data_IF_769527340935
#
_entry.id   IF_769527340935
#
_cell.length_a   1.000
_cell.length_b   1.000
_cell.length_c   1.000
_cell.angle_alpha   90.00
_cell.angle_beta   90.00
_cell.angle_gamma   90.00
#
_symmetry.space_group_name_H-M   'P 1'
#
loop_
_entity.id
_entity.type
_entity.pdbx_description
1 polymer ?
#
# COMPACT_ATOMS: atom_id res chain seq x y z
N UNK A 1 -6.23 18.93 13.60
CA UNK A 1 -4.95 18.34 13.04
C UNK A 1 -3.70 19.71 13.54
N UNK A 2 -2.58 18.95 14.26
CA UNK A 2 -1.47 20.12 14.15
C UNK A 2 -0.75 19.55 13.00
N UNK A 3 -0.03 20.60 12.60
CA UNK A 3 0.86 20.54 11.52
C UNK A 3 1.86 19.40 11.54
N UNK A 4 2.28 18.80 13.24
CA UNK A 4 2.41 17.72 13.29
C UNK A 4 2.79 16.46 13.00
N UNK A 5 0.81 16.42 13.51
CA UNK A 5 0.18 15.14 13.10
C UNK A 5 0.02 14.80 11.73
N UNK A 6 -0.30 15.98 10.94
CA UNK A 6 0.20 15.64 9.51
C UNK A 6 1.43 15.30 8.90
N UNK A 7 2.49 15.93 9.31
CA UNK A 7 3.51 15.39 8.72
C UNK A 7 3.81 14.28 9.03
N UNK A 8 3.74 13.85 10.54
CA UNK A 8 4.02 12.24 11.22
C UNK A 8 3.40 11.69 10.29
N UNK A 9 1.72 11.70 9.34
CA UNK A 9 1.62 10.49 8.62
C UNK A 9 1.93 10.16 7.32
N UNK A 10 3.12 10.88 7.14
CA UNK A 10 4.20 10.85 6.09
C UNK A 10 5.37 10.22 6.22
N UNK A 11 5.79 9.94 7.43
CA UNK A 11 6.74 9.51 8.24
C UNK A 11 6.37 8.05 8.34
N UNK A 12 4.92 7.84 9.21
CA UNK A 12 4.01 6.49 8.80
C UNK A 12 4.12 5.75 7.47
N UNK A 13 3.95 6.52 6.86
CA UNK A 13 3.42 5.78 5.29
C UNK A 13 4.73 5.45 4.72
N UNK A 14 5.93 6.33 4.70
CA UNK A 14 7.30 5.82 4.52
C UNK A 14 7.67 4.89 4.76
N UNK A 15 7.37 4.73 6.26
CA UNK A 15 8.41 3.85 6.87
C UNK A 15 7.80 2.34 7.23
N UNK A 16 6.37 2.47 6.43
CA UNK A 16 5.32 0.99 6.60
C UNK A 16 6.14 -0.26 5.88
N UNK A 17 6.95 0.24 4.35
CA UNK A 17 7.62 -0.85 3.68
C UNK A 17 8.63 -1.48 4.39
N UNK A 18 9.42 -0.40 4.54
CA UNK A 18 10.67 -1.31 5.29
C UNK A 18 10.53 -1.88 6.95
N UNK A 19 9.26 -1.40 7.13
CA UNK A 19 9.34 -2.13 8.94
C UNK A 19 7.85 -3.54 8.69
N UNK A 20 7.57 -3.81 7.35
CA UNK A 20 6.82 -5.07 6.84
C UNK A 20 8.03 -5.71 6.64
N UNK A 21 9.13 -5.62 5.81
CA UNK A 21 10.32 -6.19 5.72
C UNK A 21 10.67 -6.66 6.75
N UNK A 22 10.99 -6.05 7.90
CA UNK A 22 11.23 -6.37 9.14
C UNK A 22 10.42 -6.91 9.91
N UNK A 23 8.86 -7.25 9.45
CA UNK A 23 8.17 -7.63 10.51
C UNK A 23 7.98 -9.31 9.63
N UNK A 24 8.54 -9.34 8.59
CA UNK A 24 8.36 -10.67 7.74
C UNK A 24 9.85 -11.48 9.10
N UNK A 25 10.68 -10.96 8.65
CA UNK A 25 11.73 -11.49 9.32
C UNK A 25 12.13 -11.92 10.89
N UNK A 26 11.02 -10.93 11.70
CA UNK A 26 10.96 -11.21 13.28
C UNK A 26 9.86 -11.86 13.28
N UNK A 27 8.61 -11.88 12.53
CA UNK A 27 7.76 -12.97 13.25
C UNK A 27 8.08 -14.25 12.43
N UNK A 28 8.71 -14.57 11.59
CA UNK A 28 8.91 -15.29 10.69
C UNK A 28 10.41 -16.29 11.81
N UNK A 29 11.29 -15.64 11.74
CA UNK A 29 12.22 -16.06 12.61
C UNK A 29 11.91 -16.75 14.12
N UNK A 30 11.48 -15.49 14.88
CA UNK A 30 11.18 -16.03 16.15
C UNK A 30 9.47 -16.57 16.74
N UNK A 31 9.13 -17.22 15.29
CA UNK A 31 7.81 -17.71 15.46
C UNK A 31 7.29 -18.49 16.99
N UNK A 32 6.70 -17.87 18.26
CA UNK A 32 6.31 -18.27 19.41
C UNK A 32 7.07 -18.32 20.78
N UNK A 33 8.04 -17.19 20.03
CA UNK A 33 9.24 -17.01 21.35
C UNK A 33 8.54 -15.19 21.52
N UNK A 34 8.04 -14.67 21.10
CA UNK A 34 7.34 -13.29 21.29
C UNK A 34 5.91 -12.89 21.96
N UNK A 35 5.07 -14.17 21.80
CA UNK A 35 3.98 -13.74 22.33
C UNK A 35 3.89 -12.97 23.53
N UNK A 36 4.90 -12.51 24.02
CA UNK A 36 4.46 -11.85 25.77
C UNK A 36 4.53 -10.38 25.16
N UNK A 37 5.47 -9.70 24.31
CA UNK A 37 6.03 -8.31 23.48
C UNK A 37 4.97 -8.16 22.44
N UNK A 38 4.86 -8.98 21.66
CA UNK A 38 4.67 -8.99 19.96
C UNK A 38 2.84 -9.21 19.64
N UNK A 39 2.31 -8.16 19.44
CA UNK A 39 0.88 -8.51 19.02
C UNK A 39 0.66 -9.54 18.03
N UNK A 40 -0.40 -10.04 17.70
CA UNK A 40 -0.31 -10.93 16.48
C UNK A 40 -0.62 -10.36 15.23
N UNK A 41 0.43 -9.97 14.62
CA UNK A 41 0.18 -9.00 13.59
C UNK A 41 -0.57 -9.06 12.78
N UNK A 42 -1.22 -10.62 12.08
CA UNK A 42 -2.23 -10.75 11.29
C UNK A 42 -3.29 -10.14 12.18
N UNK A 43 -3.99 -10.73 13.76
CA UNK A 43 -4.87 -10.11 13.90
C UNK A 43 -4.78 -8.56 13.94
N UNK A 44 -3.92 -7.73 14.14
CA UNK A 44 -3.77 -6.79 13.91
C UNK A 44 -4.27 -5.57 12.88
N UNK A 45 -3.59 -6.23 11.95
CA UNK A 45 -4.04 -5.75 10.65
C UNK A 45 -5.33 -6.44 9.70
N UNK A 46 -5.85 -7.37 10.25
CA UNK A 46 -7.58 -7.74 9.95
C UNK A 46 -8.27 -6.62 11.04
N UNK A 47 -7.57 -5.85 12.29
CA UNK A 47 -8.71 -5.41 13.14
C UNK A 47 -8.29 -3.51 11.86
N UNK A 48 -7.43 -3.44 11.56
CA UNK A 48 -7.22 -2.16 10.75
C UNK A 48 -7.74 -2.23 9.59
N UNK A 49 -7.73 -3.27 8.69
CA UNK A 49 -8.17 -3.26 7.46
C UNK A 49 -9.98 -3.63 7.37
N UNK A 50 -10.29 -4.27 8.65
CA UNK A 50 -11.92 -4.43 8.36
C UNK A 50 -12.60 -3.73 8.77
N UNK A 51 -11.97 -3.32 10.74
CA UNK A 51 -12.79 -2.81 12.00
C UNK A 51 -13.01 -1.49 11.06
N UNK A 52 -11.62 -0.44 11.68
CA UNK A 52 -11.59 0.58 11.04
C UNK A 52 -12.21 1.11 9.48
N UNK A 53 -11.99 1.03 8.83
CA UNK A 53 -12.98 1.00 7.16
C UNK A 53 -14.62 0.98 7.37
N UNK A 54 -14.50 -0.53 7.99
CA UNK A 54 -16.03 -0.32 8.05
C UNK A 54 -16.80 0.17 8.88
N UNK A 55 -16.54 0.79 10.40
CA UNK A 55 -16.67 1.74 10.93
C UNK A 55 -16.74 3.54 10.52
N UNK A 56 -16.08 3.45 9.90
CA UNK A 56 -15.30 5.03 9.48
C UNK A 56 -16.12 5.12 7.80
N UNK A 57 -16.48 4.09 7.25
CA UNK A 57 -17.41 4.39 6.40
C UNK A 57 -18.77 4.25 6.32
N UNK A 58 -19.14 3.73 7.73
CA UNK A 58 -20.72 3.49 8.40
C UNK A 58 -20.78 4.71 9.14
N UNK A 59 -20.03 5.27 9.59
CA UNK A 59 -19.69 6.20 10.42
C UNK A 59 -20.14 7.77 9.22
N UNK A 60 -19.59 7.58 8.16
CA UNK A 60 -19.56 9.00 7.36
C UNK A 60 -20.68 8.96 6.61
N UNK A 61 -21.43 7.25 5.94
CA UNK A 61 -22.73 7.53 5.63
C UNK A 61 -23.61 8.11 6.19
N UNK A 62 -23.82 7.56 7.57
CA UNK A 62 -25.00 7.93 8.75
C UNK A 62 -24.66 9.87 9.40
N UNK A 63 -23.53 10.10 8.71
CA UNK A 63 -23.34 11.77 8.60
C UNK A 63 -23.73 12.28 7.44
N UNK A 64 -23.36 11.87 6.60
CA UNK A 64 -24.00 12.04 5.08
C UNK A 64 -25.56 12.20 5.04
N UNK A 65 -26.20 11.30 5.38
CA UNK A 65 -27.92 11.31 5.81
C UNK A 65 -28.29 12.51 6.53
N UNK A 66 -27.61 12.63 7.97
CA UNK A 66 -28.18 13.47 8.62
C UNK A 66 -27.81 14.86 8.31
N UNK A 67 -26.79 14.96 7.12
CA UNK A 67 -26.57 16.39 6.93
C UNK A 67 -27.87 16.53 5.47
N UNK A 68 -28.45 15.88 5.22
CA UNK A 68 -29.48 15.71 4.15
C UNK A 68 -28.86 15.65 2.88
N UNK A 69 -27.05 15.31 2.50
CA UNK A 69 -26.92 15.31 1.01
C UNK A 69 -27.36 14.14 0.34
N UNK A 70 -27.40 12.78 1.15
CA UNK A 70 -27.53 11.49 0.36
C UNK A 70 -28.17 10.80 1.56
N UNK A 71 -29.62 9.82 0.60
CA UNK A 71 -30.03 8.42 1.35
C UNK A 71 -29.21 7.63 1.82
N UNK A 72 -29.27 7.31 2.91
CA UNK A 72 -28.68 6.11 3.61
C UNK A 72 -27.68 5.15 3.25
N UNK A 73 -28.49 3.89 2.23
CA UNK A 73 -28.15 3.68 1.36
C UNK A 73 -27.12 3.64 -0.22
N UNK A 74 -27.84 4.96 -0.77
CA UNK A 74 -26.70 5.30 -1.48
C UNK A 74 -25.46 6.06 -0.83
N UNK A 75 -24.89 6.62 0.59
CA UNK A 75 -23.93 7.25 0.98
C UNK A 75 -22.89 6.10 1.39
N UNK A 76 -23.95 4.79 1.66
CA UNK A 76 -23.16 3.49 2.25
C UNK A 76 -22.70 2.54 0.86
N UNK A 77 -23.28 2.76 -0.15
CA UNK A 77 -23.00 2.44 -1.35
C UNK A 77 -21.53 3.00 -2.16
N UNK A 78 -21.49 4.25 -1.91
CA UNK A 78 -20.30 5.45 -2.35
C UNK A 78 -19.13 5.22 -1.69
N UNK A 79 -19.56 4.75 0.18
CA UNK A 79 -18.60 5.09 0.32
C UNK A 79 -17.55 3.91 0.37
N UNK A 80 -18.01 2.31 0.33
CA UNK A 80 -17.48 1.27 0.15
C UNK A 80 -16.73 1.25 -1.27
N UNK A 81 -17.50 1.31 -2.47
CA UNK A 81 -17.06 1.28 -3.99
C UNK A 81 -15.70 2.18 -3.95
N UNK A 82 -15.41 3.30 -2.93
CA UNK A 82 -14.59 3.60 -3.44
C UNK A 82 -12.90 3.93 -2.40
N UNK A 83 -13.40 2.04 -1.70
CA UNK A 83 -12.87 1.72 -0.34
C UNK A 83 -11.54 0.42 -0.90
N UNK A 84 -11.82 0.26 -2.23
CA UNK A 84 -10.64 -0.98 -2.83
C UNK A 84 -9.57 -0.10 -3.13
N UNK A 85 -9.88 0.99 -3.89
CA UNK A 85 -9.17 1.90 -4.99
C UNK A 85 -7.99 2.78 -3.55
N UNK A 86 -8.90 3.11 -2.70
CA UNK A 86 -8.22 3.89 -1.35
C UNK A 86 -7.26 2.78 -0.74
N UNK A 87 -7.15 1.67 -0.85
CA UNK A 87 -6.81 0.67 -0.31
C UNK A 87 -5.26 0.24 -1.27
N UNK A 88 -5.45 0.56 -2.25
CA UNK A 88 -4.29 0.36 -3.11
C UNK A 88 -3.45 1.57 -3.31
N UNK A 89 -4.39 2.67 -3.33
CA UNK A 89 -3.43 3.96 -3.47
C UNK A 89 -3.09 3.85 -2.61
N UNK A 90 -3.22 4.10 -0.95
CA UNK A 90 -3.12 4.22 0.21
C UNK A 90 -1.54 3.36 0.65
N UNK A 91 -1.88 2.08 0.07
CA UNK A 91 -0.85 1.08 0.34
C UNK A 91 0.41 0.84 -0.32
N UNK A 92 0.27 1.13 -1.98
CA UNK A 92 1.20 1.78 -2.71
C UNK A 92 1.96 2.96 -2.79
N UNK A 93 1.75 3.93 -2.24
CA UNK A 93 2.45 5.37 -2.27
C UNK A 93 3.88 4.94 -1.40
N UNK A 94 3.70 4.10 -0.44
CA UNK A 94 5.19 4.44 0.68
C UNK A 94 6.14 4.28 0.15
N UNK A 95 6.80 3.54 -0.78
CA UNK A 95 8.00 3.70 -1.64
C UNK A 95 8.02 5.00 -2.18
N UNK A 96 7.39 5.94 -2.77
CA UNK A 96 7.54 7.09 -3.60
C UNK A 96 7.66 8.00 -2.09
N UNK A 97 6.50 7.87 -1.73
CA UNK A 97 6.58 9.08 0.26
C UNK A 97 8.37 8.86 0.63
N UNK A 98 8.90 7.30 0.73
CA UNK A 98 9.91 7.22 1.34
C UNK A 98 11.16 7.79 0.46
N UNK A 99 10.78 7.93 -0.78
CA UNK A 99 11.97 8.57 -1.58
C UNK A 99 11.90 10.12 -2.00
N UNK A 100 10.99 10.50 -1.48
CA UNK A 100 10.73 12.08 -1.22
C UNK A 100 11.46 12.48 0.45
N UNK A 101 11.04 11.77 1.64
CA UNK A 101 11.18 11.81 2.66
C UNK A 101 13.43 11.95 2.58
N UNK A 102 13.50 10.57 2.19
CA UNK A 102 14.85 10.26 2.41
C UNK A 102 15.66 11.69 1.46
N UNK A 103 15.24 12.00 0.18
CA UNK A 103 15.30 13.25 -0.70
C UNK A 103 15.70 14.48 0.25
N UNK A 104 14.41 14.48 0.74
CA UNK A 104 14.36 16.09 1.70
C UNK A 104 15.32 16.02 2.49
N UNK A 105 15.86 14.41 3.27
CA UNK A 105 16.99 14.60 4.38
C UNK A 105 18.46 14.92 4.18
N UNK A 106 18.76 14.32 2.61
CA UNK A 106 19.89 14.37 2.05
C UNK A 106 20.21 15.31 0.91
N UNK A 107 19.15 16.64 1.51
CA UNK A 107 19.44 17.67 0.46
C UNK A 107 19.23 17.25 -0.91
N UNK A 108 18.62 16.27 -1.62
CA UNK A 108 18.48 16.18 -2.84
C UNK A 108 16.97 16.60 -3.54
N UNK A 109 17.65 17.56 -4.49
CA UNK A 109 17.14 17.82 -5.26
C UNK A 109 15.77 17.78 -6.18
N UNK A 110 14.77 17.48 -5.80
CA UNK A 110 13.60 16.80 -6.22
C UNK A 110 12.98 17.94 -7.26
N UNK A 111 12.22 17.86 -7.98
CA UNK A 111 11.52 18.38 -8.77
C UNK A 111 10.16 18.32 -8.82
N UNK A 112 8.72 18.84 -8.34
CA UNK A 112 7.69 18.58 -8.36
C UNK A 112 6.87 18.66 -9.96
N UNK A 113 6.83 17.91 -11.12
CA UNK A 113 6.39 18.05 -11.96
C UNK A 113 4.80 18.36 -11.95
N UNK A 114 4.28 19.29 -12.41
CA UNK A 114 3.14 20.06 -12.50
C UNK A 114 2.21 18.72 -13.37
N UNK A 115 0.86 18.56 -12.97
CA UNK A 115 -0.09 17.77 -13.36
C UNK A 115 -0.27 18.16 -14.80
N UNK A 116 0.14 17.18 -15.69
CA UNK A 116 -0.62 17.89 -17.00
C UNK A 116 -1.87 18.05 -17.20
N UNK A 117 -2.63 19.50 -17.59
CA UNK A 117 -4.07 19.10 -17.48
C UNK A 117 -4.43 18.54 -19.03
N UNK A 118 -3.21 17.92 -19.70
CA UNK A 118 -4.10 17.54 -21.32
C UNK A 118 -3.64 15.87 -20.81
N UNK A 119 -4.83 15.67 -20.87
CA UNK A 119 -4.82 13.74 -21.89
C UNK A 119 -4.43 13.32 -22.64
N UNK A 120 -3.20 13.20 -23.19
CA UNK A 120 -2.57 12.58 -24.24
C UNK A 120 -2.97 11.28 -24.40
N UNK A 121 -4.22 11.15 -25.59
CA UNK A 121 -4.51 10.05 -26.23
C UNK A 121 -3.42 9.11 -26.35
N UNK A 122 -2.74 8.16 -25.38
CA UNK A 122 -1.32 7.09 -25.90
C UNK A 122 -1.94 6.33 -25.69
N UNK A 123 -2.07 5.32 -27.11
CA UNK A 123 -1.79 3.88 -27.18
C UNK A 123 -1.80 3.05 -25.51
N UNK A 124 -2.30 2.19 -25.44
CA UNK A 124 -1.93 1.28 -24.37
C UNK A 124 -0.93 0.72 -24.28
N UNK A 125 -0.33 0.04 -25.85
CA UNK A 125 0.88 -0.57 -25.87
C UNK A 125 2.33 0.39 -25.48
N UNK A 126 1.94 1.96 -25.63
CA UNK A 126 2.89 2.84 -25.44
C UNK A 126 3.02 3.76 -23.90
N UNK A 127 2.15 2.93 -23.31
CA UNK A 127 2.10 3.50 -22.05
C UNK A 127 3.03 2.37 -21.03
N UNK A 128 2.91 1.64 -21.23
CA UNK A 128 3.35 0.20 -21.01
C UNK A 128 4.89 0.75 -20.29
N UNK A 129 5.95 0.81 -21.22
CA UNK A 129 7.20 0.96 -21.18
C UNK A 129 7.74 2.41 -20.65
N UNK A 130 6.51 3.50 -20.79
CA UNK A 130 6.99 4.53 -19.81
C UNK A 130 6.64 4.33 -18.31
N UNK A 131 5.43 3.46 -18.20
CA UNK A 131 5.24 3.35 -16.54
C UNK A 131 6.51 1.96 -16.08
N UNK A 132 6.89 1.18 -16.89
CA UNK A 132 8.03 0.04 -16.17
C UNK A 132 8.77 1.09 -16.18
N UNK A 133 9.66 2.05 -17.18
CA UNK A 133 10.50 3.44 -16.38
C UNK A 133 10.23 4.04 -15.33
N UNK A 134 9.07 4.63 -15.14
CA UNK A 134 8.75 5.61 -14.08
C UNK A 134 8.73 4.75 -12.83
N UNK A 135 8.33 3.60 -12.57
CA UNK A 135 8.06 2.46 -11.15
C UNK A 135 8.94 1.69 -11.53
N UNK A 136 10.06 1.89 -11.97
CA UNK A 136 11.48 0.23 -12.10
C UNK A 136 11.63 0.09 -10.46
N UNK A 137 11.56 1.31 -10.09
CA UNK A 137 12.22 0.69 -8.62
C UNK A 137 11.16 0.23 -8.02
N UNK A 138 9.82 0.70 -7.90
CA UNK A 138 8.50 -0.42 -7.35
C UNK A 138 8.66 -1.83 -8.13
N UNK A 139 8.64 -2.09 -9.35
CA UNK A 139 9.05 -3.42 -9.70
C UNK A 139 10.09 -4.40 -9.07
N UNK A 140 11.55 -3.48 -8.84
CA UNK A 140 12.34 -4.30 -8.50
C UNK A 140 11.87 -4.39 -7.26
N UNK A 141 11.39 -3.89 -6.33
CA UNK A 141 11.15 -4.37 -4.57
C UNK A 141 9.64 -5.08 -4.95
N UNK A 142 8.65 -5.58 -5.38
CA UNK A 142 8.28 -6.50 -5.76
C UNK A 142 8.52 -7.69 -6.41
N UNK A 143 8.98 -7.76 -7.49
CA UNK A 143 10.01 -9.17 -7.75
C UNK A 143 11.10 -9.70 -6.83
N UNK A 144 11.68 -8.66 -6.05
CA UNK A 144 12.89 -9.27 -5.07
C UNK A 144 12.18 -9.19 -3.77
N UNK A 145 10.54 -9.14 -3.67
CA UNK A 145 10.15 -9.43 -2.25
C UNK A 145 9.41 -10.51 -2.54
N UNK A 146 8.99 -11.03 -3.50
CA UNK A 146 8.54 -11.67 -4.40
C UNK A 146 9.77 -13.42 -3.86
N UNK A 147 10.32 -12.83 -4.53
CA UNK A 147 11.49 -13.92 -4.75
C UNK A 147 12.07 -14.39 -3.30
N UNK A 148 12.04 -13.22 -2.54
CA UNK A 148 12.56 -13.52 -1.16
C UNK A 148 11.56 -14.19 -0.38
N UNK A 149 10.06 -14.20 -0.65
CA UNK A 149 9.16 -14.60 -0.17
C UNK A 149 9.35 -16.44 -0.36
N UNK A 150 9.71 -16.36 -2.15
CA UNK A 150 9.54 -17.77 -2.30
C UNK A 150 10.93 -18.32 -1.88
N UNK A 151 12.18 -18.14 -1.90
CA UNK A 151 13.21 -18.34 -0.75
C UNK A 151 13.36 -18.74 0.33
N UNK A 152 12.37 -17.83 1.31
CA UNK A 152 12.00 -18.01 2.47
C UNK A 152 11.45 -19.08 2.53
N UNK A 153 10.42 -19.82 2.26
CA UNK A 153 9.53 -20.82 2.07
C UNK A 153 10.16 -22.27 2.10
N UNK A 154 10.73 -21.60 1.07
CA UNK A 154 11.53 -23.14 -0.03
C UNK A 154 13.35 -23.72 0.13
N UNK A 155 13.53 -22.50 -0.08
CA UNK A 155 15.14 -22.69 -0.18
C UNK A 155 15.81 -22.65 1.11
N UNK A 156 15.46 -21.34 2.48
CA UNK A 156 16.41 -21.09 3.49
C UNK A 156 16.48 -22.53 4.07
N UNK A 157 17.49 -22.98 4.79
CA UNK A 157 17.91 -24.37 5.84
C UNK A 157 16.59 -24.22 6.44
N UNK A 158 16.51 -25.78 7.02
CA UNK A 158 14.39 -25.98 7.58
C UNK A 158 14.52 -24.97 8.64
N UNK A 159 15.39 -24.64 9.49
CA UNK A 159 14.98 -24.05 10.85
C UNK A 159 15.13 -22.74 10.17
N UNK A 160 15.47 -21.87 9.23
CA UNK A 160 15.18 -20.70 9.18
C UNK A 160 13.50 -20.23 7.97
N UNK A 161 13.54 -21.97 7.48
CA UNK A 161 12.27 -21.63 6.70
C UNK A 161 10.63 -20.91 7.12
N UNK A 162 10.53 -19.11 6.66
CA UNK A 162 9.39 -18.92 7.32
C UNK A 162 7.92 -19.23 6.34
N UNK A 163 6.83 -20.29 6.94
CA UNK A 163 6.48 -21.14 6.81
C UNK A 163 4.66 -20.31 6.99
N UNK A 164 4.61 -20.01 8.30
CA UNK A 164 3.19 -19.24 9.10
C UNK A 164 2.99 -18.30 7.49
N UNK A 165 1.66 -18.57 7.70
CA UNK A 165 0.59 -17.38 6.73
C UNK A 165 1.13 -16.10 7.19
N UNK A 166 0.36 -16.37 8.63
CA UNK A 166 0.39 -14.93 9.36
C UNK A 166 1.53 -14.05 9.50
N UNK A 167 2.57 -14.36 9.08
CA UNK A 167 4.05 -13.44 8.71
C UNK A 167 4.12 -13.03 7.47
N UNK A 168 3.43 -14.28 6.35
CA UNK A 168 3.89 -14.34 4.60
C UNK A 168 2.78 -13.44 4.28
N UNK A 169 1.75 -13.09 5.01
CA UNK A 169 0.53 -12.03 4.60
C UNK A 169 0.70 -10.95 4.40
N UNK A 170 1.14 -9.98 5.05
CA UNK A 170 1.38 -8.45 5.56
C UNK A 170 2.41 -8.30 4.41
N UNK A 171 3.48 -8.74 4.09
CA UNK A 171 4.01 -8.83 3.07
C UNK A 171 3.86 -8.93 1.37
N UNK A 172 2.68 -9.97 1.30
CA UNK A 172 2.21 -10.02 0.04
C UNK A 172 1.10 -9.19 0.21
N UNK A 173 0.45 -8.25 0.88
CA UNK A 173 -0.41 -7.16 0.69
C UNK A 173 0.37 -6.16 0.36
N UNK A 174 1.14 -5.87 0.93
CA UNK A 174 2.79 -4.70 0.46
C UNK A 174 3.07 -4.90 -0.89
N UNK A 175 3.38 -5.98 -1.27
CA UNK A 175 3.92 -6.41 -2.64
C UNK A 175 2.71 -5.68 -3.75
N UNK A 176 1.47 -6.48 -3.56
CA UNK A 176 0.29 -6.90 -4.26
C UNK A 176 -0.19 -4.98 -4.49
N UNK A 177 -0.03 -3.98 -3.30
CA UNK A 177 -0.65 -2.65 -3.48
C UNK A 177 0.37 -1.99 -4.52
N UNK A 178 1.76 -2.29 -3.97
CA UNK A 178 2.82 -1.48 -5.38
C UNK A 178 2.85 -1.87 -6.17
N UNK A 179 2.82 -3.18 -6.56
CA UNK A 179 1.91 -3.45 -8.09
C UNK A 179 1.04 -2.99 -8.82
N UNK A 180 -0.27 -3.12 -7.82
CA UNK A 180 -1.15 -2.78 -8.77
C UNK A 180 -1.23 -1.27 -8.56
N UNK A 181 -0.73 -0.30 -7.49
CA UNK A 181 -0.82 1.03 -7.92
C UNK A 181 -0.73 1.62 -9.42
N UNK A 182 0.38 1.69 -10.40
CA UNK A 182 0.77 1.61 -11.37
C UNK A 182 0.02 0.91 -12.13
N UNK A 183 -0.47 -0.42 -12.29
CA UNK A 183 -1.14 -1.17 -13.35
C UNK A 183 -2.67 -0.66 -13.42
N UNK A 184 -3.63 -0.95 -12.02
CA UNK A 184 -4.83 -0.54 -11.63
C UNK A 184 -5.26 1.11 -11.87
N UNK A 185 -4.29 1.99 -11.17
CA UNK A 185 -4.79 3.23 -11.41
C UNK A 185 -4.28 4.00 -12.20
N UNK A 186 -3.57 3.27 -13.17
CA UNK A 186 -2.94 4.45 -14.17
C UNK A 186 -4.37 4.90 -15.08
N UNK A 187 -4.68 5.61 -15.47
CA UNK A 187 -6.35 5.81 -16.15
C UNK A 187 -5.63 5.49 -17.76
N UNK A 188 -4.75 5.29 -18.52
CA UNK A 188 -4.37 5.70 -19.47
C UNK A 188 -4.26 3.57 -20.31
N UNK A 189 -4.32 3.01 -19.14
CA UNK A 189 -4.63 1.66 -18.66
C UNK A 189 -6.13 1.25 -18.63
N UNK A 190 -6.54 1.75 -17.98
CA UNK A 190 -7.82 1.71 -17.83
C UNK A 190 -9.15 1.60 -18.79
N UNK A 191 -8.83 2.62 -20.34
CA UNK A 191 -9.18 2.85 -21.57
C UNK A 191 -9.65 1.48 -22.34
N UNK A 192 -8.55 0.54 -22.21
CA UNK A 192 -8.35 -0.21 -23.25
C UNK A 192 -8.21 0.66 -24.36
N UNK A 193 -7.76 1.27 -24.86
CA UNK A 193 -7.72 1.82 -26.39
C UNK A 193 -6.12 1.60 -26.99
N UNK A 194 -6.84 0.75 -28.52
CA UNK A 194 -5.44 0.27 -29.10
C UNK A 194 -5.65 0.97 -30.50
#
# INVERSE_FOLDING_TARGET
MTILAYIGTYYAIGASWPLTVLNYFVTGWYWGHYDKYYLDSFATYVSIIVVFPLVGNLSLAILRYRLGERSLLSALWENFKWMPIFTIFLGGISLHVSKALLCHFFEIDIQWGATSKEVENCNFLEEIPKIIKSFAGTFVFCFGATALIICGYYVFPQEWQIKTFATIYPLCVTIFSHFALPVLLNPALMKFTF
#
